data_IF_627076170359
#
_entry.id   IF_627076170359
#
_cell.length_a   1.000
_cell.length_b   1.000
_cell.length_c   1.000
_cell.angle_alpha   90.00
_cell.angle_beta   90.00
_cell.angle_gamma   90.00
#
_symmetry.space_group_name_H-M   'P 1'
#
loop_
_entity.id
_entity.type
_entity.pdbx_description
1 polymer ?
#
# COMPACT_ATOMS: atom_id res chain seq x y z
N UNK A 1 22.49 -10.15 -44.94
CA UNK A 1 21.66 -10.59 -43.80
C UNK A 1 21.40 -9.34 -42.70
N UNK A 2 19.84 -9.48 -42.70
CA UNK A 2 19.16 -8.41 -41.73
C UNK A 2 19.79 -8.69 -40.43
N UNK A 3 20.39 -8.27 -39.28
CA UNK A 3 21.05 -7.92 -38.52
C UNK A 3 18.80 -8.16 -37.41
N UNK A 4 18.82 -9.35 -37.04
CA UNK A 4 17.23 -8.85 -35.88
C UNK A 4 18.08 -8.36 -34.33
N UNK A 5 18.33 -7.00 -34.64
CA UNK A 5 17.99 -6.07 -33.35
C UNK A 5 17.16 -6.38 -32.63
N UNK A 6 17.31 -7.26 -31.38
CA UNK A 6 16.46 -7.81 -30.20
C UNK A 6 15.84 -5.90 -29.49
N UNK A 7 14.86 -5.80 -30.57
CA UNK A 7 14.09 -5.00 -29.90
C UNK A 7 13.22 -5.26 -28.45
N UNK A 8 13.96 -4.48 -27.25
CA UNK A 8 13.09 -4.53 -26.23
C UNK A 8 11.97 -3.75 -26.31
N UNK A 9 10.83 -5.02 -26.52
CA UNK A 9 9.42 -4.36 -26.49
C UNK A 9 8.62 -4.25 -25.00
N UNK A 10 8.11 -3.06 -24.67
CA UNK A 10 7.51 -2.05 -23.67
C UNK A 10 6.29 -1.47 -23.98
N UNK A 11 5.25 -2.75 -23.28
CA UNK A 11 3.99 -1.90 -23.41
C UNK A 11 3.33 -1.63 -22.34
N UNK A 12 2.97 -0.30 -22.35
CA UNK A 12 1.80 0.60 -21.46
C UNK A 12 0.30 0.46 -21.67
N UNK A 13 -0.09 0.12 -20.85
CA UNK A 13 -1.53 -0.31 -20.73
C UNK A 13 -2.80 1.22 -19.26
N UNK A 14 -2.92 1.92 -20.35
CA UNK A 14 -3.94 2.81 -19.38
C UNK A 14 -5.56 1.93 -19.17
N UNK A 15 -6.12 2.35 -18.13
CA UNK A 15 -7.10 1.09 -17.90
C UNK A 15 -7.84 2.13 -17.30
N UNK A 16 -9.43 2.28 -18.53
CA UNK A 16 -10.64 2.43 -18.18
C UNK A 16 -11.77 1.51 -18.09
N UNK A 17 -12.71 2.30 -17.34
CA UNK A 17 -13.89 1.50 -16.63
C UNK A 17 -14.69 0.54 -17.49
N UNK A 18 -14.19 0.81 -18.82
CA UNK A 18 -15.29 0.36 -19.95
C UNK A 18 -13.88 -0.10 -21.05
N UNK A 19 -12.81 0.34 -21.06
CA UNK A 19 -11.78 0.12 -22.07
C UNK A 19 -10.31 0.04 -21.89
N UNK A 20 -9.55 -0.55 -22.32
CA UNK A 20 -8.04 -0.66 -22.05
C UNK A 20 -7.54 -0.01 -23.41
N UNK A 21 -6.81 0.87 -23.19
CA UNK A 21 -5.78 1.27 -23.81
C UNK A 21 -4.30 1.02 -24.01
N UNK A 22 -4.01 0.45 -25.43
CA UNK A 22 -2.94 -0.42 -24.94
C UNK A 22 -1.81 0.51 -26.66
N UNK A 23 -0.60 0.24 -25.55
CA UNK A 23 0.79 0.93 -26.60
C UNK A 23 2.14 0.28 -26.63
N UNK A 24 2.15 -0.54 -27.61
CA UNK A 24 3.46 -1.30 -27.71
C UNK A 24 5.14 -0.26 -28.06
N UNK A 25 5.59 -0.12 -27.73
CA UNK A 25 7.02 0.46 -27.92
C UNK A 25 8.15 -0.49 -28.23
N UNK A 26 8.92 -0.31 -28.88
CA UNK A 26 9.42 0.79 -30.25
C UNK A 26 8.20 0.55 -31.51
N UNK A 27 7.89 -0.48 -31.62
CA UNK A 27 6.77 -0.35 -33.00
C UNK A 27 6.07 0.63 -33.12
N UNK A 28 5.32 1.58 -32.27
CA UNK A 28 4.52 2.22 -32.49
C UNK A 28 2.69 1.85 -32.69
N UNK A 29 2.52 0.90 -32.37
CA UNK A 29 1.55 -0.02 -32.25
C UNK A 29 0.58 0.67 -30.95
N UNK A 30 -0.93 1.00 -31.36
CA UNK A 30 -1.80 1.55 -30.55
C UNK A 30 -3.09 0.94 -30.82
N UNK A 31 -3.79 -0.06 -29.74
CA UNK A 31 -5.02 -0.35 -30.04
C UNK A 31 -6.41 -0.25 -28.67
N UNK A 32 -7.04 -0.68 -29.05
CA UNK A 32 -7.99 -0.21 -27.50
C UNK A 32 -8.74 -1.93 -27.46
N UNK A 33 -9.35 -2.69 -26.60
CA UNK A 33 -10.25 -3.16 -25.90
C UNK A 33 -10.97 -2.85 -25.26
N UNK A 34 -12.60 -3.82 -25.02
CA UNK A 34 -13.17 -3.73 -24.12
C UNK A 34 -12.85 -3.93 -22.69
N UNK A 35 -12.68 -3.73 -21.25
CA UNK A 35 -12.47 -4.06 -19.83
C UNK A 35 -13.25 -5.07 -19.70
N UNK A 36 -13.65 -5.77 -20.59
CA UNK A 36 -14.28 -6.94 -19.96
C UNK A 36 -13.65 -8.59 -20.14
N UNK A 37 -14.05 -9.72 -20.07
CA UNK A 37 -13.29 -11.20 -20.41
C UNK A 37 -12.93 -11.17 -21.49
N UNK A 38 -13.59 -10.99 -23.00
CA UNK A 38 -13.30 -10.98 -24.42
C UNK A 38 -12.32 -10.38 -24.41
N UNK A 39 -12.49 -8.71 -24.30
CA UNK A 39 -11.34 -8.47 -25.22
C UNK A 39 -9.76 -8.01 -23.82
N UNK A 40 -10.13 -8.51 -22.31
CA UNK A 40 -9.01 -8.58 -21.93
C UNK A 40 -7.91 -10.28 -22.91
N UNK A 41 -8.88 -11.36 -22.92
CA UNK A 41 -8.12 -12.45 -23.92
C UNK A 41 -7.46 -12.06 -24.68
N UNK A 42 -7.84 -10.86 -25.89
CA UNK A 42 -7.61 -10.80 -27.16
C UNK A 42 -6.54 -10.00 -26.51
N UNK A 43 -6.34 -8.82 -25.92
CA UNK A 43 -5.69 -7.91 -25.87
C UNK A 43 -4.12 -8.72 -25.74
N UNK A 44 -4.15 -10.04 -23.72
CA UNK A 44 -3.13 -10.90 -24.00
C UNK A 44 -2.87 -11.83 -25.15
N UNK A 45 -3.68 -12.04 -25.90
CA UNK A 45 -3.22 -12.40 -26.86
C UNK A 45 -2.49 -11.78 -28.23
N UNK A 46 -2.64 -10.88 -28.22
CA UNK A 46 -1.82 -9.78 -29.08
C UNK A 46 -0.54 -9.51 -28.81
N UNK A 47 -0.65 -8.78 -27.41
CA UNK A 47 0.29 -8.64 -26.89
C UNK A 47 1.93 -9.83 -26.86
N UNK A 48 1.48 -10.80 -26.15
CA UNK A 48 2.23 -12.37 -26.60
C UNK A 48 2.67 -12.52 -27.29
N UNK A 49 2.38 -12.10 -29.02
CA UNK A 49 2.63 -12.28 -30.19
C UNK A 49 4.05 -11.27 -30.01
N UNK A 50 4.23 -10.33 -29.64
CA UNK A 50 5.42 -9.24 -29.44
C UNK A 50 6.56 -9.77 -28.72
N UNK A 51 6.27 -10.46 -27.69
CA UNK A 51 6.92 -11.44 -26.79
C UNK A 51 7.77 -9.96 -25.77
N UNK A 52 6.70 -9.37 -24.86
CA UNK A 52 7.37 -8.08 -24.34
C UNK A 52 8.40 -8.32 -23.08
N UNK A 53 9.15 -7.31 -23.35
CA UNK A 53 10.02 -7.36 -21.93
C UNK A 53 9.17 -7.04 -20.37
N UNK A 54 8.61 -5.87 -21.16
CA UNK A 54 7.77 -5.43 -19.48
C UNK A 54 6.40 -4.95 -20.10
N UNK A 55 5.11 -5.22 -19.48
CA UNK A 55 4.25 -4.56 -19.45
C UNK A 55 3.77 -4.02 -18.69
N UNK A 56 3.82 -2.32 -18.64
CA UNK A 56 3.09 -1.76 -17.41
C UNK A 56 1.53 -1.71 -17.06
N UNK A 57 1.34 -1.54 -16.21
CA UNK A 57 -0.18 -0.88 -16.02
C UNK A 57 -0.33 0.05 -14.69
N UNK A 58 -1.12 1.07 -15.12
CA UNK A 58 -0.81 2.01 -13.80
C UNK A 58 -2.23 1.49 -12.84
N UNK A 59 -1.86 1.84 -11.86
CA UNK A 59 -2.77 1.07 -10.71
C UNK A 59 -4.04 2.35 -10.38
N UNK A 60 -5.28 1.88 -11.50
CA UNK A 60 -6.66 2.54 -11.18
C UNK A 60 -7.41 2.36 -10.57
N UNK A 61 -7.27 1.61 -9.12
CA UNK A 61 -8.11 1.14 -8.05
C UNK A 61 -9.08 0.18 -7.99
N UNK A 62 -8.16 -0.82 -8.84
CA UNK A 62 -8.76 -2.13 -9.22
C UNK A 62 -8.97 -3.08 -10.52
N UNK A 63 -9.59 -1.36 -11.18
CA UNK A 63 -10.24 -1.50 -12.85
C UNK A 63 -8.76 -2.40 -13.52
N UNK A 64 -7.70 -2.35 -13.17
CA UNK A 64 -6.59 -3.12 -13.61
C UNK A 64 -6.61 -4.60 -13.33
N UNK A 65 -6.86 -5.02 -12.59
CA UNK A 65 -6.62 -6.10 -11.95
C UNK A 65 -6.88 -7.32 -12.81
N UNK A 66 -8.13 -7.38 -13.41
CA UNK A 66 -9.00 -8.50 -14.42
C UNK A 66 -7.62 -8.79 -15.62
N UNK A 67 -7.12 -8.06 -15.31
CA UNK A 67 -6.30 -7.55 -16.75
C UNK A 67 -4.83 -8.18 -16.34
N UNK A 68 -4.49 -7.94 -14.96
CA UNK A 68 -3.33 -8.46 -14.35
C UNK A 68 -3.32 -9.91 -14.36
N UNK A 69 -4.47 -10.22 -13.71
CA UNK A 69 -4.79 -12.20 -13.16
C UNK A 69 -4.62 -12.49 -14.57
N UNK A 70 -5.02 -12.05 -16.36
CA UNK A 70 -4.92 -12.54 -17.22
C UNK A 70 -3.49 -12.91 -17.78
N UNK A 71 -2.19 -11.30 -17.58
CA UNK A 71 -1.30 -11.45 -17.81
C UNK A 71 -0.64 -12.54 -17.32
N UNK A 72 -0.58 -12.70 -16.02
CA UNK A 72 0.17 -13.82 -14.63
C UNK A 72 -0.52 -14.98 -15.58
N UNK A 73 -1.92 -15.18 -15.64
CA UNK A 73 -2.31 -16.71 -16.09
C UNK A 73 -1.29 -17.16 -17.45
N UNK A 74 -0.94 -15.89 -17.94
CA UNK A 74 -0.21 -16.20 -19.41
C UNK A 74 1.13 -16.23 -19.33
N UNK A 75 1.84 -15.92 -18.03
CA UNK A 75 3.06 -16.16 -17.69
C UNK A 75 3.57 -14.87 -18.97
N UNK A 76 2.99 -13.64 -18.86
CA UNK A 76 3.69 -12.63 -19.02
C UNK A 76 4.39 -11.52 -18.16
N UNK A 77 5.93 -11.02 -18.32
CA UNK A 77 6.05 -10.02 -17.30
C UNK A 77 5.42 -9.02 -17.48
N UNK A 78 4.61 -8.61 -16.22
CA UNK A 78 3.99 -7.32 -16.11
C UNK A 78 4.28 -6.61 -14.78
N UNK A 79 3.98 -4.99 -14.42
CA UNK A 79 4.66 -4.28 -13.61
C UNK A 79 3.50 -3.18 -12.91
N UNK A 80 2.95 -3.29 -12.25
CA UNK A 80 1.87 -2.65 -11.55
C UNK A 80 2.41 -1.19 -11.23
N UNK A 81 2.34 0.25 -12.15
CA UNK A 81 2.92 1.13 -11.94
C UNK A 81 2.41 2.22 -10.65
N UNK A 82 2.72 3.19 -9.62
CA UNK A 82 2.48 3.91 -9.11
C UNK A 82 2.26 5.36 -9.62
N UNK A 83 0.84 5.34 -9.60
CA UNK A 83 0.16 6.53 -10.43
C UNK A 83 1.28 8.00 -10.12
N UNK A 84 1.71 8.46 -9.36
CA UNK A 84 2.49 9.22 -9.00
C UNK A 84 3.98 9.83 -9.73
N UNK A 85 4.41 8.48 -9.52
CA UNK A 85 5.58 8.11 -10.58
C UNK A 85 5.38 8.37 -12.07
N UNK A 86 4.26 7.94 -12.23
CA UNK A 86 3.91 7.72 -13.97
C UNK A 86 3.58 9.29 -14.26
N UNK A 87 2.76 10.15 -13.27
CA UNK A 87 2.64 11.47 -13.32
C UNK A 87 4.16 12.38 -13.09
N UNK A 88 4.87 11.84 -12.35
CA UNK A 88 6.33 12.81 -12.64
C UNK A 88 6.86 12.69 -13.86
N UNK A 89 6.90 11.54 -14.34
CA UNK A 89 7.64 11.07 -15.70
C UNK A 89 6.96 11.79 -16.72
N UNK A 90 5.59 12.15 -16.72
CA UNK A 90 4.96 12.91 -17.77
C UNK A 90 5.32 14.03 -17.15
N UNK A 91 5.37 15.16 -16.60
CA UNK A 91 5.60 16.03 -15.86
C UNK A 91 7.09 16.50 -16.31
N UNK A 92 8.35 15.15 -16.20
CA UNK A 92 9.77 15.59 -16.62
C UNK A 92 10.16 15.27 -18.14
N UNK A 93 9.25 15.05 -18.86
CA UNK A 93 8.65 15.34 -20.11
C UNK A 93 8.11 16.44 -21.20
N UNK A 94 7.74 17.36 -19.99
CA UNK A 94 6.91 18.52 -20.29
C UNK A 94 5.26 18.29 -21.07
N UNK A 95 4.79 16.83 -20.99
CA UNK A 95 3.82 16.96 -21.36
C UNK A 95 3.14 17.17 -20.58
N UNK A 96 1.75 17.61 -21.52
CA UNK A 96 0.78 18.68 -21.19
C UNK A 96 -0.55 18.03 -21.61
N UNK A 97 -0.55 17.70 -22.70
CA UNK A 97 -2.04 17.12 -23.13
C UNK A 97 -2.04 15.60 -22.60
N UNK A 98 -3.48 15.41 -22.62
CA UNK A 98 -4.08 13.94 -21.96
C UNK A 98 -5.13 13.75 -22.56
N UNK A 99 -4.78 12.28 -23.77
CA UNK A 99 -5.74 11.15 -24.18
C UNK A 99 -5.78 9.99 -23.73
N UNK A 100 -5.98 9.23 -23.65
CA UNK A 100 -6.05 7.64 -23.29
C UNK A 100 -5.00 6.96 -23.89
N UNK A 101 -5.22 7.48 -25.49
CA UNK A 101 -4.01 6.98 -26.23
C UNK A 101 -2.22 7.72 -26.00
N UNK A 102 -1.95 8.82 -25.56
CA UNK A 102 -1.13 9.35 -24.65
C UNK A 102 -0.70 8.99 -23.61
N UNK A 103 -1.77 8.73 -23.03
CA UNK A 103 -0.98 8.13 -21.51
C UNK A 103 -0.85 6.60 -21.69
N UNK A 104 -1.77 6.02 -22.39
CA UNK A 104 -0.48 4.48 -22.83
C UNK A 104 0.53 4.75 -23.35
N UNK A 105 0.81 5.80 -24.27
CA UNK A 105 1.93 5.77 -24.37
C UNK A 105 3.16 6.51 -23.43
N UNK A 106 2.78 7.37 -22.99
CA UNK A 106 3.92 7.78 -21.63
C UNK A 106 3.99 6.36 -20.82
N UNK A 107 2.78 5.36 -20.62
CA UNK A 107 2.78 4.40 -19.93
C UNK A 107 4.13 3.90 -19.98
N UNK A 108 4.37 3.08 -21.54
CA UNK A 108 4.74 2.74 -22.46
C UNK A 108 6.36 3.08 -22.55
N UNK A 109 6.69 4.37 -22.46
CA UNK A 109 7.63 4.89 -22.27
C UNK A 109 8.28 5.23 -20.69
N UNK A 110 7.58 5.57 -19.90
CA UNK A 110 7.55 5.05 -18.54
C UNK A 110 8.33 3.61 -18.68
N UNK A 111 8.04 3.05 -19.10
CA UNK A 111 8.02 1.26 -19.01
C UNK A 111 9.44 1.04 -19.44
N UNK A 112 9.87 1.93 -20.65
CA UNK A 112 11.23 1.56 -21.13
C UNK A 112 12.12 2.03 -20.47
N UNK A 113 12.32 3.42 -20.18
CA UNK A 113 13.16 4.38 -19.79
C UNK A 113 13.67 4.13 -17.63
N UNK A 114 12.77 3.67 -17.14
CA UNK A 114 12.85 3.69 -16.12
C UNK A 114 13.12 2.09 -15.68
N UNK A 115 12.20 1.27 -16.38
CA UNK A 115 12.56 -0.30 -16.30
C UNK A 115 12.10 -0.79 -14.78
N UNK A 116 10.90 -0.63 -14.63
CA UNK A 116 10.33 -0.89 -12.98
C UNK A 116 10.61 -2.27 -12.72
N UNK A 117 10.68 -2.79 -11.71
CA UNK A 117 10.71 -4.39 -11.27
C UNK A 117 9.52 -4.78 -11.40
N UNK A 118 9.71 -6.05 -12.14
CA UNK A 118 8.36 -7.20 -12.35
C UNK A 118 7.76 -6.88 -10.88
N UNK A 119 6.27 -7.04 -10.86
CA UNK A 119 5.56 -7.21 -9.79
C UNK A 119 5.03 -8.66 -9.66
N UNK A 120 5.03 -8.70 -8.56
CA UNK A 120 4.42 -10.33 -8.18
C UNK A 120 3.22 -10.22 -8.21
N UNK A 121 2.13 -11.41 -8.05
CA UNK A 121 0.89 -11.24 -7.60
C UNK A 121 1.10 -11.88 -5.83
N UNK A 122 -0.23 -11.43 -5.16
CA UNK A 122 0.00 -11.48 -3.85
C UNK A 122 -0.95 -12.77 -3.91
N UNK A 123 -0.43 -13.95 -3.06
CA UNK A 123 -1.10 -15.16 -2.68
C UNK A 123 -2.90 -14.65 -2.66
N UNK A 124 -3.86 -15.52 -3.18
CA UNK A 124 -4.81 -14.99 -2.73
C UNK A 124 -5.55 -15.20 -1.56
N UNK A 125 -5.52 -15.71 -0.68
CA UNK A 125 -5.78 -15.59 0.93
C UNK A 125 -4.63 -14.00 1.81
N UNK A 126 -3.71 -13.96 0.92
CA UNK A 126 -3.15 -12.18 1.50
C UNK A 126 -3.75 -11.19 1.00
N UNK A 127 -4.01 -11.84 -0.43
CA UNK A 127 -5.31 -10.41 -1.34
C UNK A 127 -6.64 -10.35 -0.44
N UNK A 128 -7.58 -11.71 -0.19
CA UNK A 128 -8.64 -11.34 0.43
C UNK A 128 -8.71 -10.81 1.81
N UNK A 129 -7.30 -10.92 2.89
CA UNK A 129 -7.04 -10.16 3.90
C UNK A 129 -6.90 -8.56 3.40
N UNK A 130 -5.90 -8.40 2.64
CA UNK A 130 -6.08 -6.51 2.29
C UNK A 130 -6.79 -6.37 1.89
N UNK A 131 -7.95 -7.01 1.41
CA UNK A 131 -9.91 -6.58 0.89
C UNK A 131 -10.53 -6.32 1.84
N UNK A 132 -10.54 -7.16 3.12
CA UNK A 132 -11.16 -7.21 4.06
C UNK A 132 -10.67 -6.05 5.15
N UNK A 133 -9.50 -5.63 4.96
CA UNK A 133 -8.78 -4.56 5.76
C UNK A 133 -8.83 -3.40 5.15
N UNK A 134 -9.18 -2.64 3.71
CA UNK A 134 -9.29 -2.64 3.06
C UNK A 134 -10.90 -1.66 3.24
N UNK A 135 -11.81 -2.77 3.29
CA UNK A 135 -13.52 -2.43 3.28
C UNK A 135 -13.67 -2.17 4.93
N UNK A 136 -12.94 -2.68 5.70
CA UNK A 136 -13.25 -1.80 7.46
C UNK A 136 -12.87 -0.92 7.40
N UNK A 137 -11.49 -0.59 6.57
CA UNK A 137 -10.96 0.76 7.05
C UNK A 137 -12.22 2.11 6.16
N UNK A 138 -12.52 1.78 5.28
CA UNK A 138 -13.80 2.45 4.39
C UNK A 138 -14.95 2.87 5.08
N UNK A 139 -15.15 1.80 5.80
CA UNK A 139 -16.44 1.73 7.03
C UNK A 139 -16.27 2.41 8.37
N UNK A 140 -14.86 2.44 8.77
CA UNK A 140 -14.51 3.54 10.04
C UNK A 140 -14.73 4.93 9.27
N UNK A 141 -13.88 4.97 8.09
CA UNK A 141 -13.85 6.54 7.59
C UNK A 141 -15.29 7.35 7.66
N UNK A 142 -16.38 6.13 6.96
CA UNK A 142 -17.63 6.78 6.67
C UNK A 142 -18.31 6.70 8.48
N UNK A 143 -18.30 5.88 8.96
CA UNK A 143 -18.60 6.06 10.62
C UNK A 143 -17.94 7.07 11.25
N UNK A 144 -16.98 7.69 10.85
CA UNK A 144 -16.18 8.89 11.86
C UNK A 144 -16.85 9.85 10.81
N UNK A 145 -17.04 10.16 9.33
CA UNK A 145 -17.88 11.08 9.15
C UNK A 145 -19.53 11.35 9.84
N UNK A 146 -19.74 10.26 9.64
CA UNK A 146 -21.45 10.19 10.35
C UNK A 146 -21.08 11.10 11.97
N UNK A 147 -20.23 10.29 12.66
CA UNK A 147 -19.81 11.05 14.16
C UNK A 147 -19.66 12.34 14.06
N UNK A 148 -19.03 13.07 13.01
CA UNK A 148 -18.70 14.02 13.47
C UNK A 148 -19.89 15.02 12.67
N UNK A 149 -20.19 14.52 11.99
CA UNK A 149 -22.04 15.40 11.24
C UNK A 149 -22.83 14.93 12.78
N UNK A 150 -23.29 14.35 13.54
CA UNK A 150 -23.99 13.60 14.88
C UNK A 150 -23.33 14.96 15.65
N UNK A 151 -22.65 15.65 16.11
CA UNK A 151 -21.82 16.72 16.78
C UNK A 151 -22.39 18.18 16.34
N UNK A 152 -22.66 18.13 15.25
CA UNK A 152 -22.93 19.54 14.83
C UNK A 152 -24.92 19.87 13.92
N UNK A 153 -25.32 18.27 14.41
CA UNK A 153 -26.41 18.23 13.21
C UNK A 153 -27.55 18.77 14.66
N UNK A 154 -29.17 19.23 14.04
CA UNK A 154 -30.11 19.69 14.71
C UNK A 154 -30.56 18.07 15.75
N UNK A 155 -31.30 18.19 16.85
CA UNK A 155 -32.19 17.07 17.22
C UNK A 155 -32.21 15.91 16.59
N UNK A 156 -33.62 16.52 16.26
CA UNK A 156 -34.49 15.79 15.27
C UNK A 156 -33.67 14.51 13.84
N UNK A 157 -32.71 15.36 12.98
CA UNK A 157 -31.68 15.02 12.20
C UNK A 157 -30.99 14.00 12.78
N UNK A 158 -30.51 13.95 13.98
CA UNK A 158 -29.56 13.29 14.75
C UNK A 158 -29.79 12.09 15.12
N UNK A 159 -31.42 11.88 15.65
CA UNK A 159 -32.22 10.47 15.24
C UNK A 159 -31.92 9.47 13.61
N UNK A 160 -31.93 10.87 12.54
CA UNK A 160 -31.35 9.77 11.12
C UNK A 160 -30.36 9.25 10.82
N UNK A 161 -29.12 9.23 11.99
CA UNK A 161 -27.72 9.19 12.46
C UNK A 161 -27.86 7.75 13.07
N UNK A 162 -27.99 8.00 14.35
CA UNK A 162 -27.92 6.99 14.96
C UNK A 162 -28.11 5.70 14.41
N UNK A 163 -29.03 5.14 13.59
CA UNK A 163 -29.34 4.00 13.12
C UNK A 163 -28.18 3.57 11.74
N UNK A 164 -27.56 4.05 11.13
CA UNK A 164 -26.49 4.54 10.46
C UNK A 164 -25.31 4.22 11.37
N UNK A 165 -25.17 4.77 12.55
CA UNK A 165 -24.25 4.45 13.68
C UNK A 165 -23.76 2.85 13.57
N UNK A 166 -25.33 2.72 13.84
CA UNK A 166 -25.28 1.11 14.28
C UNK A 166 -25.21 -0.03 13.07
N UNK A 167 -25.69 0.31 11.95
CA UNK A 167 -25.05 -0.73 10.99
C UNK A 167 -23.71 -0.65 10.15
N UNK A 168 -23.03 0.47 10.58
CA UNK A 168 -21.37 0.61 10.54
C UNK A 168 -21.15 -0.28 11.66
N UNK A 169 -21.38 -0.38 12.56
CA UNK A 169 -20.49 -0.77 13.77
C UNK A 169 -20.61 -2.61 13.47
N UNK A 170 -21.85 -2.96 13.31
CA UNK A 170 -22.32 -4.10 13.08
C UNK A 170 -21.51 -4.78 11.58
N UNK A 171 -21.55 -3.76 10.62
CA UNK A 171 -20.46 -4.09 9.21
C UNK A 171 -18.95 -4.75 9.85
N UNK A 172 -18.10 -3.47 10.47
CA UNK A 172 -17.24 -3.55 11.03
C UNK A 172 -16.82 -4.72 11.45
N UNK A 173 -17.94 -5.22 12.62
CA UNK A 173 -17.56 -6.50 13.47
C UNK A 173 -17.79 -7.81 12.54
N UNK A 174 -18.70 -7.87 11.45
CA UNK A 174 -18.67 -8.70 10.99
C UNK A 174 -16.98 -8.91 9.82
N UNK A 175 -16.96 -8.01 9.52
CA UNK A 175 -15.54 -8.19 8.70
C UNK A 175 -14.61 -8.39 9.14
N UNK A 176 -14.61 -7.88 10.53
CA UNK A 176 -12.96 -8.15 11.66
C UNK A 176 -13.25 -9.68 12.34
N UNK A 177 -14.38 -10.22 11.96
CA UNK A 177 -14.66 -11.70 12.34
C UNK A 177 -14.00 -12.40 10.79
N UNK A 178 -14.34 -12.16 9.59
CA UNK A 178 -13.93 -12.34 8.29
C UNK A 178 -12.21 -12.64 8.73
N UNK A 179 -11.46 -11.61 9.22
CA UNK A 179 -10.07 -11.48 9.63
C UNK A 179 -9.52 -12.37 10.20
N UNK A 180 -10.15 -12.66 11.47
CA UNK A 180 -9.58 -13.52 12.35
C UNK A 180 -9.80 -14.53 11.96
N UNK A 181 -10.94 -15.19 10.83
CA UNK A 181 -11.34 -16.65 10.56
C UNK A 181 -10.13 -16.58 9.73
N UNK A 182 -9.72 -15.93 8.72
CA UNK A 182 -8.99 -16.17 7.49
C UNK A 182 -7.38 -16.31 8.09
N UNK A 183 -7.03 -15.52 9.49
CA UNK A 183 -6.27 -15.37 10.01
C UNK A 183 -5.85 -17.36 10.36
N UNK A 184 -6.59 -17.51 11.41
CA UNK A 184 -7.04 -18.92 11.79
C UNK A 184 -6.44 -20.32 10.94
N UNK A 185 -7.19 -19.66 9.51
CA UNK A 185 -7.20 -20.69 8.27
C UNK A 185 -6.22 -20.85 7.52
N UNK A 186 -4.83 -19.77 8.05
CA UNK A 186 -3.36 -20.12 7.23
C UNK A 186 -2.37 -20.06 8.57
N UNK A 187 -1.65 -20.92 8.58
CA UNK A 187 -0.63 -21.56 10.22
C UNK A 187 0.54 -20.53 9.75
N UNK A 188 0.80 -19.90 8.93
CA UNK A 188 2.13 -18.65 8.40
C UNK A 188 1.00 -17.67 8.89
N UNK A 189 -0.21 -17.54 8.80
CA UNK A 189 -0.07 -15.70 9.08
C UNK A 189 -1.03 -15.82 10.49
N UNK A 190 -0.73 -17.21 11.23
CA UNK A 190 -1.36 -17.37 12.91
C UNK A 190 0.24 -16.93 13.61
N UNK A 191 1.04 -17.46 13.74
CA UNK A 191 2.39 -17.63 13.53
C UNK A 191 2.98 -16.15 13.10
N UNK A 192 2.93 -15.09 12.39
CA UNK A 192 3.52 -13.98 12.22
C UNK A 192 2.06 -12.79 13.02
N UNK A 193 0.96 -13.42 13.53
CA UNK A 193 -0.04 -12.48 14.23
C UNK A 193 0.23 -12.79 16.01
N UNK A 194 0.55 -13.95 16.63
CA UNK A 194 1.21 -14.29 17.53
C UNK A 194 2.21 -13.25 18.00
N UNK A 195 3.21 -13.34 16.70
CA UNK A 195 4.68 -12.47 17.16
C UNK A 195 4.23 -10.83 17.11
N UNK A 196 3.39 -10.55 16.34
CA UNK A 196 3.32 -9.57 16.18
C UNK A 196 2.12 -9.01 17.47
N UNK A 197 1.18 -9.86 17.96
CA UNK A 197 0.17 -9.34 19.05
C UNK A 197 1.21 -9.39 20.04
N UNK A 198 1.90 -10.05 20.16
CA UNK A 198 2.62 -9.58 21.78
C UNK A 198 3.34 -8.55 21.90
N UNK A 199 3.44 -7.97 21.33
CA UNK A 199 3.53 -6.31 21.35
C UNK A 199 3.02 -5.89 21.91
N UNK A 200 2.95 -5.16 23.25
CA UNK A 200 1.65 -4.40 23.79
C UNK A 200 1.39 -3.11 23.11
N UNK A 201 0.13 -2.96 22.34
CA UNK A 201 -0.01 -1.78 21.91
C UNK A 201 -0.63 -2.81 20.17
N UNK A 202 -0.15 -3.53 20.47
CA UNK A 202 -0.65 -4.29 18.78
C UNK A 202 -2.24 -5.32 18.96
N UNK A 203 -3.05 -5.30 18.15
CA UNK A 203 -4.20 -6.05 18.49
C UNK A 203 -4.04 -6.65 16.96
N UNK A 204 -5.18 -7.78 17.19
CA UNK A 204 -5.36 -8.38 15.93
C UNK A 204 -5.46 -8.07 14.93
N UNK A 205 -6.49 -6.92 14.76
CA UNK A 205 -6.62 -6.24 13.40
C UNK A 205 -5.35 -5.52 13.21
N UNK A 206 -4.35 -4.40 13.90
CA UNK A 206 -3.17 -4.20 13.56
C UNK A 206 -2.38 -4.75 12.98
N UNK A 207 -2.51 -6.18 13.89
CA UNK A 207 -1.42 -7.86 13.30
C UNK A 207 -2.03 -7.83 11.52
N UNK A 208 -2.89 -8.25 11.77
CA UNK A 208 -3.53 -8.69 9.88
C UNK A 208 -3.45 -7.48 9.17
N UNK A 209 -3.54 -5.93 9.45
CA UNK A 209 -3.28 -4.74 8.44
C UNK A 209 -1.72 -4.85 8.16
N UNK A 210 -0.86 -5.28 9.24
CA UNK A 210 0.74 -5.58 8.85
C UNK A 210 1.34 -6.58 7.57
N UNK A 211 0.93 -7.40 8.64
CA UNK A 211 0.27 -9.04 7.33
C UNK A 211 -0.06 -8.62 5.59
N UNK A 212 -0.65 -8.15 6.03
CA UNK A 212 -1.30 -8.06 4.57
C UNK A 212 -0.96 -7.00 3.42
N UNK A 213 -0.74 -5.57 4.10
CA UNK A 213 -0.07 -4.74 3.72
C UNK A 213 1.50 -4.54 3.61
N UNK A 214 2.45 -5.26 4.78
CA UNK A 214 3.75 -5.41 4.15
C UNK A 214 4.13 -6.36 4.86
N UNK A 215 4.00 -7.34 3.24
CA UNK A 215 4.71 -8.92 3.50
C UNK A 215 6.35 -8.87 3.48
N UNK A 216 6.91 -7.76 2.87
CA UNK A 216 7.99 -8.22 3.12
C UNK A 216 8.96 -7.50 4.49
N UNK A 217 8.04 -7.18 5.58
CA UNK A 217 8.61 -7.29 7.33
C UNK A 217 9.06 -8.46 7.77
N UNK A 218 10.31 -8.37 8.32
CA UNK A 218 11.08 -9.86 8.74
C UNK A 218 12.25 -10.11 7.40
N UNK A 219 12.02 -9.48 6.48
CA UNK A 219 13.00 -9.63 4.84
C UNK A 219 13.81 -8.28 4.77
N UNK A 220 13.28 -7.14 5.35
CA UNK A 220 14.37 -6.18 5.09
C UNK A 220 14.93 -5.25 6.07
N UNK A 221 15.74 -4.49 6.03
CA UNK A 221 16.71 -3.75 6.61
C UNK A 221 15.65 -2.48 7.48
N UNK A 222 16.05 -2.06 8.91
CA UNK A 222 15.21 -1.01 10.01
C UNK A 222 15.78 0.02 8.75
N UNK A 223 16.20 0.21 7.84
CA UNK A 223 16.11 1.57 6.93
C UNK A 223 14.88 1.65 6.08
N UNK A 224 15.14 0.30 5.68
CA UNK A 224 14.34 0.01 4.53
C UNK A 224 12.55 -0.44 5.18
N UNK A 225 12.75 -1.00 6.50
CA UNK A 225 11.23 -0.97 6.90
C UNK A 225 10.20 0.89 7.74
N UNK A 226 11.44 1.55 8.01
CA UNK A 226 11.00 3.05 8.33
C UNK A 226 10.90 3.57 7.11
N UNK A 227 11.57 3.92 5.88
CA UNK A 227 11.07 4.21 4.41
C UNK A 227 9.60 3.74 3.86
N UNK A 228 8.84 2.48 4.07
CA UNK A 228 7.93 1.83 3.46
C UNK A 228 6.48 1.97 4.21
N UNK A 229 7.12 2.33 5.26
CA UNK A 229 5.58 2.67 6.08
C UNK A 229 5.48 4.46 6.09
N UNK A 230 6.52 4.86 5.61
CA UNK A 230 6.57 6.79 5.72
C UNK A 230 7.38 7.17 6.80
N UNK A 231 8.03 6.57 7.61
CA UNK A 231 7.94 7.21 9.04
C UNK A 231 9.69 7.61 8.92
N UNK A 232 10.64 7.55 7.91
CA UNK A 232 11.85 7.40 7.62
C UNK A 232 11.99 9.81 7.39
N UNK A 233 12.64 10.30 8.35
CA UNK A 233 12.90 11.67 7.71
C UNK A 233 13.83 11.78 7.04
N UNK A 234 13.06 12.25 6.01
CA UNK A 234 14.20 12.44 4.41
C UNK A 234 14.69 14.05 5.10
N UNK A 235 15.89 13.85 4.54
CA UNK A 235 16.76 15.33 4.60
C UNK A 235 15.98 16.32 3.40
N UNK A 236 16.38 17.47 3.83
CA UNK A 236 15.81 18.42 2.82
C UNK A 236 17.36 19.75 2.65
N UNK A 237 18.05 18.93 2.40
CA UNK A 237 19.08 19.71 2.56
C UNK A 237 20.09 20.21 1.04
N UNK A 238 20.51 21.49 0.67
CA UNK A 238 20.77 21.92 -0.18
C UNK A 238 22.37 23.36 -0.33
N UNK A 239 23.53 22.83 -0.88
CA UNK A 239 24.33 24.03 -0.81
C UNK A 239 24.10 24.22 1.20
N UNK A 240 24.40 25.75 1.63
CA UNK A 240 23.95 26.24 3.15
C UNK A 240 22.82 25.87 3.80
N UNK A 241 21.68 25.35 3.07
CA UNK A 241 20.43 25.21 3.48
C UNK A 241 20.49 23.91 3.62
N UNK A 242 20.21 24.20 5.11
CA UNK A 242 19.70 22.98 6.23
C UNK A 242 18.37 22.97 6.66
N UNK A 243 16.88 22.35 5.88
CA UNK A 243 15.88 22.42 5.87
C UNK A 243 15.41 21.23 7.03
N UNK A 244 14.06 21.65 7.27
CA UNK A 244 13.78 20.77 8.71
C UNK A 244 13.18 19.29 7.86
N UNK A 245 13.72 18.04 8.53
CA UNK A 245 13.88 16.93 7.94
C UNK A 245 12.26 16.38 8.39
N UNK A 246 11.32 16.05 7.11
CA UNK A 246 10.12 15.66 7.12
C UNK A 246 9.83 14.38 6.82
N UNK A 247 8.98 13.50 7.53
CA UNK A 247 8.18 12.31 6.91
C UNK A 247 7.66 12.32 5.65
N UNK A 248 8.14 11.71 4.89
CA UNK A 248 7.12 11.75 3.06
C UNK A 248 6.81 10.22 2.65
N UNK A 249 6.05 9.78 1.83
CA UNK A 249 6.02 8.37 0.94
C UNK A 249 4.93 7.64 1.87
N UNK A 250 5.69 6.45 1.38
CA UNK A 250 5.43 5.14 2.27
C UNK A 250 4.12 4.67 1.93
N UNK A 251 3.66 3.67 2.76
CA UNK A 251 2.30 3.23 2.92
C UNK A 251 1.60 3.85 4.17
N UNK A 252 0.70 4.80 3.66
CA UNK A 252 -0.22 5.60 4.63
C UNK A 252 -0.70 4.98 5.62
N UNK A 253 -1.57 3.98 4.64
CA UNK A 253 -2.69 3.09 5.86
C UNK A 253 -2.21 2.16 6.77
N UNK A 254 -0.29 1.51 6.49
CA UNK A 254 0.03 1.03 7.38
C UNK A 254 0.25 1.97 8.49
N UNK A 255 0.81 3.23 7.95
CA UNK A 255 1.17 4.45 9.13
C UNK A 255 0.06 4.57 10.06
N UNK A 256 -1.01 4.69 9.21
CA UNK A 256 -1.73 5.28 10.34
C UNK A 256 -2.50 3.86 11.61
N UNK A 257 -2.58 3.03 10.96
CA UNK A 257 -2.64 1.56 11.93
C UNK A 257 -1.59 1.76 13.16
N UNK A 258 -0.29 1.80 12.38
CA UNK A 258 0.64 2.07 13.40
C UNK A 258 0.81 3.33 14.50
N UNK A 259 -0.06 4.19 14.17
CA UNK A 259 -0.15 5.25 14.38
C UNK A 259 -1.12 5.33 15.83
N UNK A 260 -1.84 4.98 15.74
CA UNK A 260 -3.55 4.06 16.82
C UNK A 260 -2.40 2.79 17.93
N UNK A 261 -2.13 2.14 17.24
CA UNK A 261 -1.61 0.63 17.99
C UNK A 261 -0.50 1.58 18.89
N UNK A 262 0.10 2.66 18.32
CA UNK A 262 1.06 3.93 19.32
C UNK A 262 0.66 4.29 20.59
N UNK A 263 -0.78 4.75 19.95
CA UNK A 263 -1.58 5.90 21.46
C UNK A 263 -1.93 4.53 22.32
N UNK A 264 -2.18 3.46 21.96
CA UNK A 264 -2.41 2.24 23.04
C UNK A 264 -0.90 2.12 23.70
N UNK A 265 0.05 1.88 23.09
CA UNK A 265 1.30 1.80 23.21
C UNK A 265 2.07 2.08 24.53
N UNK A 266 1.99 3.62 23.63
CA UNK A 266 2.20 4.56 25.06
C UNK A 266 1.71 4.75 26.20
N UNK A 267 0.78 4.21 26.38
CA UNK A 267 -0.16 3.94 27.68
C UNK A 267 0.48 2.61 28.45
N UNK A 268 0.65 1.40 27.92
CA UNK A 268 0.73 0.36 28.64
C UNK A 268 2.19 -0.24 28.15
N UNK A 269 3.18 0.38 27.20
CA UNK A 269 4.17 -0.25 27.06
C UNK A 269 5.57 0.46 27.77
N UNK A 270 6.24 0.46 28.66
CA UNK A 270 6.90 1.14 29.64
C UNK A 270 8.17 1.74 28.86
N UNK A 271 8.35 0.63 27.34
CA UNK A 271 9.44 1.15 26.27
C UNK A 271 9.07 1.94 25.83
N UNK A 272 8.26 2.06 25.45
CA UNK A 272 7.38 3.34 24.37
C UNK A 272 7.06 4.36 24.97
N UNK A 273 6.76 3.99 26.49
CA UNK A 273 6.27 5.61 27.29
C UNK A 273 7.60 6.55 27.66
N UNK A 274 8.53 5.46 27.73
CA UNK A 274 9.77 6.58 28.70
C UNK A 274 10.46 7.17 27.13
N UNK A 275 10.20 5.98 25.78
CA UNK A 275 10.68 6.75 24.86
C UNK A 275 10.05 7.76 24.22
N UNK A 276 8.92 8.03 24.56
CA UNK A 276 8.08 9.35 24.15
C UNK A 276 8.41 10.36 25.56
N UNK A 277 8.15 9.96 26.78
CA UNK A 277 8.53 11.26 27.35
C UNK A 277 9.86 11.81 27.24
N UNK A 278 11.00 11.27 27.09
CA UNK A 278 12.20 11.82 26.48
C UNK A 278 12.42 12.64 25.46
N UNK A 279 11.70 12.73 24.66
CA UNK A 279 11.39 13.25 23.47
C UNK A 279 10.94 14.61 23.47
N UNK A 280 9.88 14.68 24.56
CA UNK A 280 9.44 15.54 24.91
C UNK A 280 9.84 16.47 25.73
N UNK A 281 10.84 15.89 26.65
CA UNK A 281 11.86 16.56 27.42
C UNK A 281 12.63 17.22 26.44
N UNK A 282 13.34 16.62 25.52
CA UNK A 282 14.28 17.25 24.68
C UNK A 282 13.67 18.31 23.72
N UNK A 283 12.39 18.33 23.94
CA UNK A 283 11.85 19.90 23.27
C UNK A 283 11.45 19.10 21.71
N UNK A 284 10.86 18.29 21.59
CA UNK A 284 10.40 17.82 20.52
C UNK A 284 8.29 18.20 20.50
N UNK A 285 7.97 18.44 19.43
CA UNK A 285 6.67 18.42 19.55
C UNK A 285 6.19 16.84 19.47
N UNK A 286 4.83 16.86 19.72
CA UNK A 286 4.07 15.50 20.39
C UNK A 286 3.89 14.42 19.42
N UNK A 287 3.41 15.22 17.92
CA UNK A 287 3.30 14.31 16.81
C UNK A 287 4.81 13.76 16.45
N UNK A 288 6.07 14.74 16.08
CA UNK A 288 7.63 14.10 15.98
C UNK A 288 7.81 12.80 17.22
N UNK A 289 7.31 13.04 18.43
CA UNK A 289 7.57 12.30 19.64
C UNK A 289 7.21 10.79 19.07
N UNK A 290 5.78 11.11 18.44
CA UNK A 290 4.65 9.63 18.37
C UNK A 290 5.57 9.02 16.99
N UNK A 291 5.89 9.70 16.00
CA UNK A 291 6.36 8.97 14.52
C UNK A 291 7.79 8.66 14.89
N UNK A 292 8.63 9.29 15.77
CA UNK A 292 9.75 8.69 16.47
C UNK A 292 9.88 6.96 16.99
N UNK A 293 8.85 7.17 17.97
CA UNK A 293 7.98 6.04 18.63
C UNK A 293 7.64 5.11 17.72
N UNK A 294 7.06 5.19 16.55
CA UNK A 294 6.47 4.42 15.40
C UNK A 294 7.69 3.98 14.73
N UNK A 295 8.82 4.28 14.41
CA UNK A 295 10.03 4.48 13.43
C UNK A 295 10.68 3.34 14.85
N UNK A 296 10.51 3.52 15.78
CA UNK A 296 11.43 2.31 16.77
C UNK A 296 10.59 1.11 17.17
N UNK A 297 9.12 1.53 17.03
CA UNK A 297 7.95 0.17 16.81
C UNK A 297 8.17 -0.82 15.41
N UNK A 298 8.53 0.26 14.18
CA UNK A 298 8.32 -0.78 13.01
C UNK A 298 9.37 -1.89 13.07
N UNK A 299 10.53 -0.68 13.49
CA UNK A 299 11.88 -1.75 13.38
C UNK A 299 12.16 -3.09 14.32
N UNK A 300 11.21 -2.82 15.53
CA UNK A 300 11.34 -4.10 16.30
C UNK A 300 10.84 -5.04 16.02
N UNK A 301 9.29 -5.13 15.13
CA UNK A 301 8.45 -5.52 14.94
C UNK A 301 9.39 -6.37 13.72
N UNK A 302 10.01 -5.46 12.66
CA UNK A 302 10.64 -6.34 11.65
C UNK A 302 11.59 -7.26 12.03
N UNK A 303 12.62 -6.83 13.52
CA UNK A 303 13.32 -8.17 14.10
C UNK A 303 12.49 -9.10 14.22
N UNK A 304 11.44 -9.02 15.38
CA UNK A 304 10.94 -10.09 15.52
C UNK A 304 10.44 -10.63 14.44
N UNK A 305 9.60 -10.40 13.55
CA UNK A 305 9.11 -11.61 12.76
C UNK A 305 10.17 -11.79 11.75
N UNK A 306 11.58 -11.34 11.48
CA UNK A 306 13.02 -12.21 10.83
C UNK A 306 13.22 -13.73 12.08
N UNK A 307 13.44 -13.12 13.16
CA UNK A 307 13.86 -13.38 14.34
C UNK A 307 13.00 -15.23 14.71
N UNK A 308 11.41 -14.58 14.37
CA UNK A 308 10.44 -15.58 15.17
C UNK A 308 10.16 -15.44 16.66
N UNK A 309 10.73 -14.51 17.35
CA UNK A 309 10.39 -14.51 18.74
C UNK A 309 9.66 -13.47 18.83
N UNK A 310 8.85 -14.04 20.07
CA UNK A 310 8.06 -12.82 20.45
C UNK A 310 8.51 -11.13 21.42
N UNK A 311 7.60 -10.72 21.75
CA UNK A 311 8.06 -9.02 22.67
C UNK A 311 8.63 -9.53 24.02
N UNK A 312 9.36 -9.54 24.41
CA UNK A 312 9.93 -9.62 25.74
C UNK A 312 10.27 -7.96 25.85
N UNK A 313 9.51 -7.20 27.01
CA UNK A 313 10.02 -6.68 28.00
C UNK A 313 11.47 -6.37 28.26
N UNK A 314 12.34 -5.27 27.82
CA UNK A 314 13.61 -5.39 28.26
C UNK A 314 13.31 -5.05 29.80
N UNK A 315 13.97 -6.53 30.53
CA UNK A 315 13.88 -5.93 32.31
C UNK A 315 14.57 -4.59 32.52
N UNK A 316 13.82 -3.63 33.47
CA UNK A 316 14.47 -2.23 33.97
C UNK A 316 15.07 -2.58 34.98
N UNK A 317 16.52 -3.15 34.88
CA UNK A 317 17.67 -2.73 35.95
C UNK A 317 17.03 -1.42 36.44
N UNK A 318 16.36 -2.02 38.12
CA UNK A 318 16.64 -1.11 39.18
C UNK A 318 17.90 -0.38 39.31
#
# INVERSE_FOLDING_TARGET
MKTKTNQNINVGVDTGKFQLDIYIRPLDIYFTVENNEKGIKEAVKTIKKYKPERIVIEATGRLEMPFILACANAKLPFTIANPVHVKRFAGALGQRAKTDKLDAQLIAHYSEAIKPPLSKLKPDTMQAMSDLVTRRNQLLNMQTMEKNRLQIMPKELAMTIKPVLTLFKNQILKIEEKIVKLIDSCPEYQAKNMILQSMTGIGKIAAASIISNLPELGYINSKQASALIGVAPMNRESGRFKGQRKIQGGRPQVRTVLYMAMMSAMQSNPVFKATYQRLLEAGKPKKVAIIACIRKMIVILNSMLRDGVMWEAPKVNN
#
